data_IF_029336779126
#
_entry.id   IF_029336779126
#
_cell.length_a   1.000
_cell.length_b   1.000
_cell.length_c   1.000
_cell.angle_alpha   90.00
_cell.angle_beta   90.00
_cell.angle_gamma   90.00
#
_symmetry.space_group_name_H-M   'P 1'
#
loop_
_entity.id
_entity.type
_entity.pdbx_description
1 polymer ?
#
# COMPACT_ATOMS: atom_id res chain seq x y z
N UNK A 1 -8.55 11.59 -12.36
CA UNK A 1 -7.41 10.53 -11.29
C UNK A 1 -7.74 9.08 -11.46
N UNK A 2 -7.35 8.23 -12.48
CA UNK A 2 -7.33 7.13 -13.00
C UNK A 2 -6.03 6.39 -12.68
N UNK A 3 -5.70 5.97 -11.95
CA UNK A 3 -4.58 4.92 -11.34
C UNK A 3 -5.54 3.86 -11.80
N UNK A 4 -4.99 3.46 -13.00
CA UNK A 4 -5.65 2.46 -13.28
C UNK A 4 -4.76 0.74 -12.79
N UNK A 5 -5.28 0.15 -12.03
CA UNK A 5 -5.37 -0.97 -11.59
C UNK A 5 -3.67 -1.46 -11.35
N UNK A 6 -2.76 -1.42 -12.61
CA UNK A 6 -1.43 -1.71 -12.70
C UNK A 6 -0.78 -0.47 -11.76
N UNK A 7 -1.09 0.76 -11.39
CA UNK A 7 -0.53 2.03 -10.98
C UNK A 7 -0.39 1.88 -9.13
N UNK A 8 -1.42 0.87 -9.02
CA UNK A 8 -1.60 0.41 -7.48
C UNK A 8 -0.89 -0.67 -6.96
N UNK A 9 -0.02 -1.50 -7.61
CA UNK A 9 0.65 -2.96 -7.97
C UNK A 9 2.30 -2.18 -7.38
N UNK A 10 2.57 -1.43 -8.38
CA UNK A 10 4.01 -0.91 -8.17
C UNK A 10 4.01 0.07 -7.13
N UNK A 11 2.78 0.72 -6.89
CA UNK A 11 2.88 1.49 -5.31
C UNK A 11 2.95 0.84 -4.14
N UNK A 12 2.16 0.09 -4.03
CA UNK A 12 2.11 -1.05 -3.00
C UNK A 12 4.01 -1.96 -2.77
N UNK A 13 4.54 -2.59 -4.31
CA UNK A 13 5.54 -3.26 -3.90
C UNK A 13 6.42 -2.23 -3.48
N UNK A 14 6.68 -0.61 -3.87
CA UNK A 14 7.50 -0.03 -3.64
C UNK A 14 7.18 0.52 -2.17
N UNK A 15 6.20 0.64 -1.71
CA UNK A 15 6.37 0.41 -0.02
C UNK A 15 6.69 -0.39 0.81
N UNK A 16 6.12 -2.16 0.26
CA UNK A 16 6.96 -2.96 0.78
C UNK A 16 8.34 -2.99 0.74
N UNK A 17 9.19 -2.66 -0.19
CA UNK A 17 10.50 -2.56 0.05
C UNK A 17 11.38 -1.43 0.69
N UNK A 18 10.84 -0.43 0.50
CA UNK A 18 11.36 0.78 0.93
C UNK A 18 10.99 0.83 2.76
N UNK A 19 9.86 -0.07 2.85
CA UNK A 19 9.54 0.01 4.99
C UNK A 19 9.97 -1.14 5.02
N UNK A 20 10.26 -2.16 3.98
CA UNK A 20 10.39 -3.91 4.82
C UNK A 20 8.73 -4.30 4.98
N UNK A 21 8.07 -3.95 4.56
CA UNK A 21 6.69 -4.56 5.08
C UNK A 21 6.44 -5.34 3.74
N UNK A 22 5.11 -6.32 4.46
CA UNK A 22 4.41 -7.49 3.62
C UNK A 22 3.38 -6.36 3.78
N UNK A 23 2.63 -6.16 2.52
CA UNK A 23 1.23 -5.53 2.65
C UNK A 23 0.46 -7.03 1.88
N UNK A 24 -0.45 -7.69 2.48
CA UNK A 24 -1.57 -8.36 1.65
C UNK A 24 -2.33 -7.98 0.84
N UNK A 25 -2.82 -8.48 -0.30
CA UNK A 25 -3.48 -8.24 -1.31
C UNK A 25 -5.09 -7.84 -0.51
N UNK A 26 -5.55 -8.42 0.28
CA UNK A 26 -6.57 -8.14 0.77
C UNK A 26 -6.43 -6.45 1.32
N UNK A 27 -4.92 -6.20 2.02
CA UNK A 27 -5.60 -4.64 2.68
C UNK A 27 -4.99 -4.21 1.62
N UNK A 28 -4.28 -4.49 0.27
CA UNK A 28 -3.96 -3.42 -0.33
C UNK A 28 -5.42 -2.85 -1.44
N UNK A 29 -6.13 -4.11 -1.74
CA UNK A 29 -7.79 -3.98 -2.24
C UNK A 29 -8.55 -2.32 -1.40
N UNK A 30 -7.94 -2.69 0.13
CA UNK A 30 -9.04 -1.73 0.99
C UNK A 30 -8.02 -0.49 1.00
N UNK A 31 -6.92 -0.11 0.46
CA UNK A 31 -6.12 1.33 0.53
C UNK A 31 -6.47 2.13 -0.62
N UNK A 32 -7.45 2.86 -1.34
CA UNK A 32 -7.96 3.57 -1.67
C UNK A 32 -6.96 5.11 -1.92
N UNK A 33 -6.23 5.10 -0.41
CA UNK A 33 -6.00 6.84 -0.59
C UNK A 33 -4.75 6.38 -0.54
N UNK A 34 -3.70 7.60 -0.03
CA UNK A 34 -2.57 7.92 0.22
C UNK A 34 -2.36 7.63 1.58
N UNK A 35 -3.28 8.07 2.01
CA UNK A 35 -3.61 8.29 3.96
C UNK A 35 -3.64 6.72 4.56
N UNK A 36 -4.57 5.95 3.40
CA UNK A 36 -5.15 4.85 4.08
C UNK A 36 -3.69 4.21 3.86
N UNK A 37 -2.64 3.88 2.83
CA UNK A 37 -1.54 3.20 2.85
C UNK A 37 -0.29 3.63 3.74
N UNK A 38 -0.88 5.43 4.88
CA UNK A 38 0.24 5.64 5.87
C UNK A 38 -0.40 5.04 6.90
N UNK A 39 -1.52 4.66 6.78
CA UNK A 39 -2.04 4.32 8.26
C UNK A 39 -1.92 2.93 8.84
N UNK A 40 -1.71 1.74 7.48
CA UNK A 40 -1.58 0.68 7.39
C UNK A 40 0.06 0.49 7.73
N UNK A 41 0.66 1.02 7.18
CA UNK A 41 2.02 0.68 7.27
C UNK A 41 2.36 1.17 8.34
N UNK A 42 2.31 2.20 9.31
CA UNK A 42 2.06 3.08 11.20
C UNK A 42 1.68 2.21 11.59
N UNK A 43 0.50 1.23 11.52
CA UNK A 43 0.19 -0.01 11.85
C UNK A 43 0.82 -1.06 12.42
N UNK A 44 1.25 -1.40 11.60
CA UNK A 44 2.62 -2.98 11.18
C UNK A 44 3.69 -2.55 11.73
N UNK A 45 3.94 -1.26 11.88
CA UNK A 45 5.51 -0.46 12.21
C UNK A 45 5.54 -0.34 13.82
N UNK A 46 4.56 -0.92 14.53
CA UNK A 46 4.40 -0.60 15.70
C UNK A 46 4.03 -2.16 16.81
#
# INVERSE_FOLDING_TARGET
LGADSLDTVELVMAFEEEFSVEIPDDAAETIRTVGDAVAFITKKSA
#
